data_IF_301958190019
#
_entry.id   IF_301958190019
#
_cell.length_a   1.000
_cell.length_b   1.000
_cell.length_c   1.000
_cell.angle_alpha   90.00
_cell.angle_beta   90.00
_cell.angle_gamma   90.00
#
_symmetry.space_group_name_H-M   'P 1'
#
loop_
_entity.id
_entity.type
_entity.pdbx_description
1 polymer ?
#
# COMPACT_ATOMS: atom_id res chain seq x y z
N UNK A 1 5.18 22.99 20.78
CA UNK A 1 4.64 22.28 19.78
C UNK A 1 4.16 23.04 19.09
N UNK A 2 4.19 23.68 17.68
CA UNK A 2 2.95 24.44 16.77
C UNK A 2 2.19 23.64 16.32
N UNK A 3 1.06 24.55 16.30
CA UNK A 3 -0.44 23.83 15.48
C UNK A 3 -0.14 23.94 14.50
N UNK A 4 -0.54 22.94 13.87
CA UNK A 4 -0.79 22.48 12.71
C UNK A 4 -2.85 22.25 12.12
N UNK A 5 -3.16 23.22 11.16
CA UNK A 5 -4.35 23.64 11.08
C UNK A 5 -5.86 23.55 12.62
N UNK A 6 -4.59 24.23 13.36
CA UNK A 6 -5.74 24.63 14.39
C UNK A 6 -6.50 23.02 15.48
N UNK A 7 -5.71 22.26 15.55
CA UNK A 7 -6.23 21.08 16.45
C UNK A 7 -4.87 20.52 16.67
N UNK A 8 -5.01 20.27 18.41
CA UNK A 8 -3.52 19.83 19.26
C UNK A 8 -4.74 18.64 20.30
N UNK A 9 -4.03 17.32 20.31
CA UNK A 9 -4.19 16.38 21.46
C UNK A 9 -5.22 15.52 20.95
N UNK A 10 -6.25 14.55 21.40
CA UNK A 10 -6.69 13.41 20.85
C UNK A 10 -7.43 13.32 20.01
N UNK A 11 -7.81 14.74 19.54
CA UNK A 11 -9.13 14.82 18.53
C UNK A 11 -8.25 14.27 16.96
N UNK A 12 -7.20 14.80 17.19
CA UNK A 12 -6.08 14.90 15.96
C UNK A 12 -5.91 13.52 16.25
N UNK A 13 -5.80 12.30 17.02
CA UNK A 13 -5.25 11.14 17.12
C UNK A 13 -6.16 10.68 16.89
N UNK A 14 -7.84 11.07 16.69
CA UNK A 14 -9.05 10.15 16.43
C UNK A 14 -8.88 10.26 14.75
N UNK A 15 -8.85 11.34 14.43
CA UNK A 15 -9.27 11.68 12.53
C UNK A 15 -7.86 10.78 12.32
N UNK A 16 -6.67 10.96 12.41
CA UNK A 16 -5.48 10.15 11.66
C UNK A 16 -5.65 8.33 12.17
N UNK A 17 -6.67 8.42 13.35
CA UNK A 17 -6.76 6.99 13.35
C UNK A 17 -7.52 6.50 12.67
N UNK A 18 -8.46 7.13 12.12
CA UNK A 18 -10.11 6.70 11.29
C UNK A 18 -9.29 6.97 9.57
N UNK A 19 -8.49 7.36 9.26
CA UNK A 19 -7.79 7.71 8.32
C UNK A 19 -7.02 6.39 8.04
N UNK A 20 -6.34 5.71 9.40
CA UNK A 20 -5.31 5.13 8.94
C UNK A 20 -6.56 3.85 8.88
N UNK A 21 -7.65 3.43 9.32
CA UNK A 21 -8.44 3.20 9.83
C UNK A 21 -9.27 2.09 8.13
N UNK A 22 -9.18 3.60 7.56
CA UNK A 22 -10.13 3.62 5.90
C UNK A 22 -9.04 2.69 5.32
N UNK A 23 -7.40 3.21 5.14
CA UNK A 23 -6.71 2.81 4.27
C UNK A 23 -6.33 1.38 4.42
N UNK A 24 -6.72 0.53 5.84
CA UNK A 24 -6.29 -0.79 5.78
C UNK A 24 -7.23 -1.25 5.42
N UNK A 25 -9.00 -0.67 5.27
CA UNK A 25 -9.60 -1.46 4.78
C UNK A 25 -9.76 -0.86 3.28
N UNK A 26 -9.45 -0.08 2.81
CA UNK A 26 -9.08 -0.12 1.34
C UNK A 26 -8.01 -1.26 0.66
N UNK A 27 -6.66 -1.50 1.88
CA UNK A 27 -5.66 -2.18 1.42
C UNK A 27 -6.27 -3.69 1.49
N UNK A 28 -7.12 -4.32 2.75
CA UNK A 28 -7.99 -5.28 2.91
C UNK A 28 -8.70 -5.92 1.42
N UNK A 29 -9.35 -4.48 0.90
CA UNK A 29 -10.18 -4.82 0.29
C UNK A 29 -9.59 -5.02 -1.53
N UNK A 30 -8.99 -4.07 -1.76
CA UNK A 30 -7.53 -4.67 -2.85
C UNK A 30 -7.24 -6.00 -2.89
N UNK A 31 -6.62 -6.22 -1.77
CA UNK A 31 -6.22 -7.97 -1.56
C UNK A 31 -7.06 -8.89 -2.13
N UNK A 32 -8.64 -8.96 -1.55
CA UNK A 32 -10.02 -9.75 -1.89
C UNK A 32 -9.75 -9.65 -2.99
N UNK A 33 -10.26 -8.16 -3.55
CA UNK A 33 -10.75 -8.17 -5.33
C UNK A 33 -9.72 -8.88 -5.92
N UNK A 34 -8.25 -8.47 -5.60
CA UNK A 34 -7.31 -8.94 -6.62
C UNK A 34 -7.05 -10.59 -6.25
N UNK A 35 -7.47 -11.24 -5.20
CA UNK A 35 -7.29 -12.74 -5.39
C UNK A 35 -8.97 -12.93 -6.45
N UNK A 36 -9.96 -12.59 -6.23
CA UNK A 36 -10.76 -12.79 -7.39
C UNK A 36 -10.49 -12.67 -8.43
N UNK A 37 -9.85 -11.61 -9.09
CA UNK A 37 -9.49 -10.92 -10.99
C UNK A 37 -8.24 -11.72 -11.09
N UNK A 38 -7.60 -12.50 -10.71
CA UNK A 38 -6.28 -13.17 -10.91
C UNK A 38 -7.15 -14.26 -11.61
N UNK A 39 -8.20 -15.21 -10.88
CA UNK A 39 -8.90 -16.11 -11.46
C UNK A 39 -9.69 -15.79 -13.19
N UNK A 40 -9.73 -14.32 -12.80
CA UNK A 40 -10.98 -13.91 -14.33
C UNK A 40 -9.75 -13.92 -15.69
N UNK A 41 -10.77 -14.73 -17.46
CA UNK A 41 -10.33 -14.65 -17.95
C UNK A 41 -9.72 -13.13 -18.43
N UNK A 42 -10.38 -12.25 -18.68
CA UNK A 42 -10.38 -11.11 -19.02
C UNK A 42 -8.61 -10.94 -18.52
N UNK A 43 -8.38 -11.51 -17.35
CA UNK A 43 -7.48 -10.58 -16.50
C UNK A 43 -6.45 -10.98 -17.34
N UNK A 44 -6.43 -12.64 -17.20
CA UNK A 44 -5.47 -13.43 -18.12
C UNK A 44 -5.19 -13.10 -19.65
N UNK A 45 -6.46 -12.25 -20.55
CA UNK A 45 -5.78 -12.24 -21.61
C UNK A 45 -5.47 -10.71 -21.89
N UNK A 46 -5.84 -9.51 -21.10
CA UNK A 46 -4.97 -8.27 -20.55
C UNK A 46 -3.89 -8.43 -20.64
N UNK A 47 -3.64 -9.58 -19.89
CA UNK A 47 -2.03 -9.46 -19.13
C UNK A 47 -1.05 -10.40 -19.71
N UNK A 48 -1.65 -11.47 -21.13
CA UNK A 48 -1.13 -12.49 -21.75
C UNK A 48 -0.54 -13.83 -21.16
N UNK A 49 -1.21 -13.55 -19.69
CA UNK A 49 -0.78 -14.84 -18.94
C UNK A 49 -1.55 -16.12 -18.91
N UNK A 50 -2.16 -16.66 -19.99
CA UNK A 50 -3.24 -17.51 -19.66
C UNK A 50 -2.69 -18.52 -19.92
N UNK A 51 -0.88 -18.90 -19.78
CA UNK A 51 -0.47 -20.20 -19.48
C UNK A 51 0.86 -20.11 -18.43
N UNK A 52 1.09 -18.56 -18.13
CA UNK A 52 2.04 -18.76 -16.90
C UNK A 52 1.55 -18.33 -15.55
N UNK A 53 1.36 -19.37 -15.16
CA UNK A 53 0.50 -19.48 -13.40
C UNK A 53 2.18 -19.03 -12.88
N UNK A 54 3.18 -19.04 -12.97
CA UNK A 54 4.23 -18.72 -12.40
C UNK A 54 4.39 -17.49 -12.29
N UNK A 55 3.86 -16.80 -13.88
CA UNK A 55 4.01 -15.00 -13.47
C UNK A 55 2.85 -14.58 -12.67
N UNK A 56 2.02 -15.36 -12.77
CA UNK A 56 0.50 -14.29 -11.68
C UNK A 56 1.30 -14.80 -10.49
N UNK A 57 1.74 -15.75 -10.08
CA UNK A 57 1.90 -16.27 -8.86
C UNK A 57 3.42 -14.74 -8.39
N UNK A 58 4.11 -14.09 -9.02
CA UNK A 58 5.11 -13.86 -8.69
C UNK A 58 4.60 -12.23 -9.01
N UNK A 59 3.35 -11.15 -9.22
CA UNK A 59 2.74 -10.69 -9.22
C UNK A 59 2.25 -10.56 -8.23
N UNK A 60 1.62 -12.05 -7.46
CA UNK A 60 0.91 -11.56 -6.11
C UNK A 60 1.88 -11.39 -5.24
N UNK A 61 3.03 -12.26 -5.02
CA UNK A 61 4.58 -12.54 -3.83
C UNK A 61 5.59 -10.88 -4.25
N UNK A 62 4.98 -10.25 -5.76
CA UNK A 62 5.97 -8.91 -5.55
C UNK A 62 5.72 -7.89 -4.31
N UNK A 63 4.27 -8.07 -4.13
CA UNK A 63 3.85 -7.28 -3.30
C UNK A 63 4.09 -7.57 -1.75
N UNK A 64 4.51 -8.23 -1.33
CA UNK A 64 4.67 -9.13 -0.40
C UNK A 64 6.16 -8.89 0.14
N UNK A 65 7.15 -8.56 -0.95
CA UNK A 65 8.81 -8.39 -1.20
C UNK A 65 8.82 -6.55 -0.92
N UNK A 66 7.50 -6.14 -1.12
CA UNK A 66 7.52 -4.70 -1.02
C UNK A 66 6.75 -4.18 0.31
N UNK A 67 6.34 -4.61 1.05
CA UNK A 67 5.38 -4.60 2.11
C UNK A 67 7.51 -5.15 3.28
N UNK A 68 8.09 -6.09 2.84
CA UNK A 68 9.44 -6.10 3.81
C UNK A 68 9.81 -5.21 3.32
N UNK A 69 10.10 -4.71 2.60
CA UNK A 69 10.91 -3.34 2.59
C UNK A 69 10.35 -2.14 2.62
N UNK A 70 9.20 -2.12 2.40
CA UNK A 70 8.50 -0.92 3.52
C UNK A 70 8.48 -1.19 4.60
N UNK A 71 8.60 -1.94 5.60
CA UNK A 71 8.43 -2.23 7.29
C UNK A 71 10.02 -2.09 7.45
N UNK A 72 11.31 -2.48 6.76
CA UNK A 72 12.50 -2.04 6.92
C UNK A 72 12.66 -0.49 6.69
N UNK A 73 11.84 0.20 5.78
CA UNK A 73 12.21 1.31 5.68
C UNK A 73 11.49 2.14 7.02
N UNK A 74 10.38 1.46 6.87
CA UNK A 74 9.60 2.13 8.53
C UNK A 74 10.33 2.04 9.55
N UNK A 75 11.41 1.25 9.97
CA UNK A 75 12.14 1.37 10.96
C UNK A 75 12.95 2.26 10.98
N UNK A 76 13.69 2.52 9.78
CA UNK A 76 14.63 3.81 9.67
C UNK A 76 14.15 5.02 9.59
N UNK A 77 12.94 5.46 8.72
CA UNK A 77 12.20 6.49 8.77
C UNK A 77 11.49 6.88 9.85
N UNK A 78 11.16 6.17 11.18
CA UNK A 78 9.94 6.05 12.20
C UNK A 78 10.77 7.04 13.06
N UNK A 79 11.91 6.43 12.97
CA UNK A 79 12.61 7.71 14.33
C UNK A 79 12.56 8.98 14.11
N UNK A 80 13.12 9.40 13.17
CA UNK A 80 13.69 10.83 12.73
C UNK A 80 12.31 11.91 12.18
N UNK A 81 11.09 11.32 11.44
CA UNK A 81 10.29 11.95 10.66
C UNK A 81 9.27 11.93 12.02
N UNK A 82 8.90 11.30 12.41
CA UNK A 82 7.76 11.51 13.75
C UNK A 82 6.39 11.41 13.36
N UNK A 83 5.80 10.32 14.18
CA UNK A 83 4.72 9.40 13.83
C UNK A 83 3.84 9.78 12.88
N UNK A 84 3.29 11.12 13.33
CA UNK A 84 2.18 11.68 12.46
C UNK A 84 2.71 11.82 10.30
N UNK A 85 3.96 12.27 10.35
CA UNK A 85 4.50 12.76 8.96
C UNK A 85 4.72 10.91 8.21
N UNK A 86 4.91 9.77 9.51
CA UNK A 86 5.16 8.31 8.66
C UNK A 86 3.64 7.94 8.13
N UNK A 87 2.88 8.05 8.83
CA UNK A 87 1.49 7.85 8.29
C UNK A 87 1.26 8.41 7.21
N UNK A 88 1.29 9.77 6.66
CA UNK A 88 1.46 10.52 6.08
C UNK A 88 1.92 10.38 4.53
N UNK A 89 3.12 10.05 4.70
CA UNK A 89 3.78 9.25 3.70
C UNK A 89 3.98 8.05 3.43
N UNK A 90 3.16 7.04 4.20
CA UNK A 90 2.96 5.91 3.80
C UNK A 90 1.79 5.69 3.03
N UNK A 91 0.48 6.58 3.29
CA UNK A 91 -0.55 6.66 2.68
C UNK A 91 -0.42 7.47 0.79
N UNK A 92 -0.10 8.60 1.18
CA UNK A 92 0.97 9.12 -0.31
C UNK A 92 1.53 8.12 -1.19
N UNK A 93 2.57 7.35 -0.78
CA UNK A 93 3.01 6.48 -1.58
C UNK A 93 2.21 5.21 -1.51
N UNK A 94 1.28 4.86 -0.99
CA UNK A 94 0.42 3.93 -1.39
C UNK A 94 -0.54 3.98 -2.53
N UNK A 95 -1.26 5.42 -2.37
CA UNK A 95 -1.57 6.24 -3.52
C UNK A 95 -1.61 6.36 -4.91
N UNK A 96 -0.12 6.69 -4.41
CA UNK A 96 0.56 6.65 -5.90
C UNK A 96 0.83 5.31 -6.37
N UNK A 97 0.82 4.25 -5.87
CA UNK A 97 0.99 2.80 -6.35
C UNK A 97 -0.72 2.31 -6.95
N UNK A 98 -1.72 2.84 -6.26
CA UNK A 98 -2.55 2.48 -6.83
C UNK A 98 -3.08 2.98 -7.60
N UNK A 99 -2.55 4.71 -8.05
CA UNK A 99 -3.11 4.97 -9.85
C UNK A 99 -1.84 4.10 -10.86
N UNK A 100 -1.08 3.93 -10.24
CA UNK A 100 0.06 3.18 -10.90
C UNK A 100 -0.72 1.56 -11.76
N UNK A 101 -1.47 1.04 -10.38
CA UNK A 101 -2.30 0.00 -10.84
C UNK A 101 -3.35 -0.48 -11.74
N UNK A 102 -4.05 1.09 -11.48
CA UNK A 102 -5.55 1.22 -12.42
C UNK A 102 -5.12 1.78 -13.96
N UNK A 103 -3.98 2.46 -13.76
CA UNK A 103 -3.41 2.39 -15.22
C UNK A 103 -2.34 1.67 -16.03
N UNK A 104 -2.46 0.43 -15.49
CA UNK A 104 -1.29 -0.51 -16.31
C UNK A 104 -1.87 -1.34 -16.97
N UNK A 105 -1.55 -1.00 -18.11
CA UNK A 105 -1.93 -1.67 -19.94
C UNK A 105 -0.64 -2.92 -19.68
N UNK A 106 -0.02 -3.53 -18.74
CA UNK A 106 1.22 -4.44 -19.10
C UNK A 106 1.49 -4.89 -17.76
N UNK A 107 2.01 -6.09 -17.66
CA UNK A 107 2.50 -6.83 -16.28
C UNK A 107 3.77 -5.87 -16.03
N UNK A 108 4.74 -5.54 -16.71
CA UNK A 108 5.80 -4.71 -15.89
C UNK A 108 5.39 -3.86 -14.90
N UNK A 109 4.35 -3.04 -15.34
CA UNK A 109 4.22 -1.50 -14.73
C UNK A 109 2.89 -2.13 -13.44
N UNK A 110 2.26 -3.02 -13.74
CA UNK A 110 1.53 -4.03 -12.15
C UNK A 110 2.71 -4.25 -11.48
N UNK A 111 3.76 -4.69 -11.80
CA UNK A 111 4.61 -5.05 -11.08
C UNK A 111 5.26 -4.04 -9.79
N UNK A 112 5.79 -2.94 -10.98
CA UNK A 112 6.12 -1.68 -10.63
C UNK A 112 4.95 -0.79 -9.26
N UNK A 113 3.58 -1.15 -9.83
CA UNK A 113 2.46 -0.71 -9.20
C UNK A 113 2.51 -1.05 -7.74
N UNK A 114 2.87 -2.31 -8.02
CA UNK A 114 2.48 -3.49 -6.66
C UNK A 114 3.69 -3.41 -5.69
N UNK A 115 4.89 -3.05 -5.96
CA UNK A 115 6.15 -2.97 -5.39
C UNK A 115 6.09 -1.58 -4.44
N UNK A 116 5.68 -0.57 -4.99
CA UNK A 116 5.08 0.73 -4.71
C UNK A 116 4.02 1.02 -4.01
N UNK A 117 2.97 0.56 -3.80
CA UNK A 117 2.11 0.19 -2.97
C UNK A 117 2.29 -0.51 -1.79
N UNK A 118 3.36 -2.01 -2.05
CA UNK A 118 3.62 -2.98 -1.03
C UNK A 118 4.52 -2.09 0.25
N UNK A 119 5.65 -0.75 -0.50
CA UNK A 119 6.20 -0.14 0.17
C UNK A 119 5.21 0.93 1.08
N UNK A 120 4.36 1.52 0.65
CA UNK A 120 3.64 2.61 1.54
C UNK A 120 2.62 1.68 2.46
N UNK A 121 2.35 0.54 2.27
CA UNK A 121 1.59 -0.07 3.04
C UNK A 121 2.46 -1.07 4.28
N UNK A 122 3.77 -1.31 3.80
CA UNK A 122 4.51 -1.60 4.68
C UNK A 122 5.04 -1.21 5.59
N UNK A 123 4.71 0.85 5.44
CA UNK A 123 5.08 2.02 6.56
C UNK A 123 3.94 2.07 6.83
N UNK A 124 2.93 1.89 6.42
CA UNK A 124 1.60 2.14 7.31
C UNK A 124 1.10 0.81 8.31
N UNK A 125 1.95 -0.18 7.98
CA UNK A 125 1.43 -1.75 8.97
C UNK A 125 2.33 -1.57 9.79
N UNK A 126 3.81 -1.12 9.67
CA UNK A 126 4.45 -1.06 11.46
C UNK A 126 4.10 0.45 11.72
N UNK A 127 3.62 1.60 11.27
CA UNK A 127 3.71 3.04 12.23
C UNK A 127 1.71 2.19 12.86
N UNK A 128 0.80 1.98 12.31
CA UNK A 128 -0.28 1.86 12.53
C UNK A 128 -0.49 1.39 14.43
N UNK A 129 0.39 -0.20 14.41
CA UNK A 129 -0.14 -0.25 15.91
C UNK A 129 0.84 0.17 17.28
N UNK A 130 1.72 1.37 16.98
CA UNK A 130 2.28 1.66 17.47
C UNK A 130 1.26 3.19 18.14
N UNK A 131 0.34 2.86 17.79
CA UNK A 131 -0.88 3.67 18.67
C UNK A 131 -2.18 2.82 19.02
#
# INVERSE_FOLDING_TARGET
MRPYFGMTGGWLTFWVTVACATDMTLFGYDQGVFGGVVVTGDYLDVMNLRNNSSLLGTVTAIYDIGCFFGAILAFVVGDPLGRKNTILLGTTTMSIGAILQISAFGVPQMIVGRIIAGIGNGLNTATAPVW
#
